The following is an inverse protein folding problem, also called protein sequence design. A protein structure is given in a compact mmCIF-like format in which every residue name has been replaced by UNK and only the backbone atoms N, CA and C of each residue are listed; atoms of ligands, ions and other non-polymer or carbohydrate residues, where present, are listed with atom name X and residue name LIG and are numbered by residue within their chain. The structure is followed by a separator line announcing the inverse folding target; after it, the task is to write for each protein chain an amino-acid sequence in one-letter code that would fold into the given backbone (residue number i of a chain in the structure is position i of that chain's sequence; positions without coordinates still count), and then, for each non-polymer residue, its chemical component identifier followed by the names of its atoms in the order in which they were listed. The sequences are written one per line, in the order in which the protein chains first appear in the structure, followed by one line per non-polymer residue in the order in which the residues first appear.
data_IF_126547208171
#
_entry.id   IF_126547208171
#
_cell.length_a   1.000
_cell.length_b   1.000
_cell.length_c   1.000
_cell.angle_alpha   90.00
_cell.angle_beta   90.00
_cell.angle_gamma   90.00
#
_symmetry.space_group_name_H-M   'P 1'
#
loop_
_entity.id
_entity.type
_entity.pdbx_description
1 polymer ?
#
# COMPACT_ATOMS: atom_id res chain seq x y z
N UNK A 1 2.10 1.80 -3.52
CA UNK A 1 0.83 1.50 -2.86
C UNK A 1 1.33 2.75 -1.66
N UNK A 2 0.20 2.88 -0.58
CA UNK A 2 -0.12 4.11 0.01
C UNK A 2 0.25 3.73 2.08
N UNK A 3 -0.04 2.78 2.19
CA UNK A 3 0.29 2.85 3.82
C UNK A 3 1.93 1.71 4.12
N UNK A 4 2.71 2.51 4.21
CA UNK A 4 4.24 1.90 4.65
C UNK A 4 5.24 2.67 3.61
N UNK A 5 4.14 2.95 1.95
CA UNK A 5 4.88 3.70 1.10
C UNK A 5 5.11 5.25 1.01
N UNK A 6 4.16 5.49 1.02
CA UNK A 6 3.77 7.45 0.86
C UNK A 6 3.57 7.71 2.46
N UNK A 7 3.00 6.95 3.15
CA UNK A 7 2.86 7.27 4.78
C UNK A 7 3.28 6.39 5.69
N UNK A 8 4.01 6.81 6.61
CA UNK A 8 4.14 5.36 7.95
C UNK A 8 3.04 5.62 9.04
N UNK A 9 2.38 4.32 7.86
CA UNK A 9 0.72 4.25 8.79
C UNK A 9 0.98 2.93 9.31
N UNK A 10 1.70 1.70 8.91
CA UNK A 10 2.42 0.64 9.36
C UNK A 10 1.95 0.63 11.05
N UNK A 11 3.19 1.05 11.74
CA UNK A 11 3.11 0.98 13.25
C UNK A 11 1.65 1.26 13.89
N UNK A 12 0.97 1.71 13.27
CA UNK A 12 -0.41 2.48 13.68
C UNK A 12 -1.60 1.43 13.78
N UNK A 13 -1.75 0.86 12.62
CA UNK A 13 -2.01 -0.29 11.87
C UNK A 13 -1.70 -1.70 12.80
N UNK A 14 -0.89 -1.77 12.77
CA UNK A 14 -0.44 -2.90 13.87
C UNK A 14 -0.94 -2.80 14.86
N UNK A 15 -0.81 -1.82 15.67
CA UNK A 15 -1.48 -1.80 16.81
C UNK A 15 -2.59 -1.77 16.89
N UNK A 16 -3.55 -1.29 15.93
CA UNK A 16 -5.12 -1.27 16.17
C UNK A 16 -5.39 -2.97 15.86
N UNK A 17 -5.16 -3.32 14.79
CA UNK A 17 -5.53 -4.80 14.15
C UNK A 17 -4.60 -5.62 15.23
N UNK A 18 -3.95 -5.29 16.54
CA UNK A 18 -3.11 -6.47 17.42
C UNK A 18 -4.29 -6.07 18.40
N UNK A 19 -4.73 -5.23 18.33
CA UNK A 19 -5.85 -5.43 19.60
C UNK A 19 -7.10 -5.62 18.88
N UNK A 20 -7.55 -6.05 17.89
CA UNK A 20 -8.79 -6.64 17.47
C UNK A 20 -8.24 -7.83 17.21
N UNK A 21 -7.15 -8.86 16.92
CA UNK A 21 -6.79 -9.88 17.04
C UNK A 21 -6.46 -10.66 18.40
N UNK A 22 -6.31 -9.70 18.89
CA UNK A 22 -6.28 -10.22 20.54
C UNK A 22 -7.90 -10.76 21.30
N UNK A 23 -8.41 -9.90 21.06
CA UNK A 23 -9.45 -9.92 21.55
C UNK A 23 -10.63 -11.07 20.64
N UNK A 24 -10.68 -10.92 19.59
CA UNK A 24 -11.46 -11.90 19.01
C UNK A 24 -10.93 -13.00 17.47
N UNK A 25 -9.57 -13.06 17.26
CA UNK A 25 -8.62 -14.34 17.16
C UNK A 25 -7.34 -14.85 18.04
N UNK A 26 -7.92 -14.98 19.32
CA UNK A 26 -6.93 -15.19 20.43
C UNK A 26 -5.87 -16.59 20.01
N UNK A 27 -6.62 -17.32 19.40
CA UNK A 27 -6.13 -18.41 18.60
C UNK A 27 -5.37 -18.49 17.09
N UNK A 28 -4.93 -17.38 16.58
CA UNK A 28 -4.25 -16.79 15.73
C UNK A 28 -3.35 -15.53 16.11
N UNK A 29 -1.86 -16.11 16.82
CA UNK A 29 -0.86 -15.22 16.83
C UNK A 29 -0.63 -14.63 16.07
N UNK A 30 -0.23 -13.45 15.95
CA UNK A 30 0.52 -12.68 14.74
C UNK A 30 -0.62 -12.41 13.43
N UNK A 31 -1.80 -12.82 13.67
CA UNK A 31 -2.43 -12.14 12.39
C UNK A 31 -2.58 -10.77 11.57
N UNK A 32 -2.28 -9.92 13.00
CA UNK A 32 -2.20 -8.28 12.80
C UNK A 32 -0.95 -8.64 11.90
N UNK A 33 0.49 -8.83 11.37
CA UNK A 33 1.03 -8.82 10.13
C UNK A 33 0.62 -9.90 8.94
N UNK A 34 -0.14 -10.74 9.45
CA UNK A 34 -0.38 -11.49 8.01
C UNK A 34 -1.58 -11.13 7.31
N UNK A 35 -2.46 -10.17 7.78
CA UNK A 35 -3.33 -9.24 6.72
C UNK A 35 -2.81 -8.17 6.11
N UNK A 36 -1.83 -7.63 6.32
CA UNK A 36 -1.04 -6.87 5.78
C UNK A 36 -1.47 -6.90 4.46
N UNK A 37 -1.92 -5.59 3.48
CA UNK A 37 -1.81 -5.54 2.24
C UNK A 37 -3.05 -6.30 1.52
N UNK A 38 -3.90 -6.62 2.20
CA UNK A 38 -5.50 -7.08 2.20
C UNK A 38 -6.60 -5.83 2.04
N UNK A 39 -7.43 -6.09 1.38
CA UNK A 39 -8.58 -5.63 1.60
C UNK A 39 -9.19 -5.51 2.51
N UNK A 40 -10.17 -4.45 3.57
CA UNK A 40 -11.05 -4.69 4.57
C UNK A 40 -12.21 -6.36 4.33
N UNK A 41 -12.59 -5.88 3.14
CA UNK A 41 -13.28 -7.16 2.77
C UNK A 41 -12.92 -8.44 2.86
N UNK A 42 -11.62 -8.40 2.27
CA UNK A 42 -10.97 -9.82 2.20
C UNK A 42 -10.69 -10.16 3.83
N UNK A 43 -9.99 -9.47 4.60
CA UNK A 43 -10.01 -9.51 6.15
C UNK A 43 -10.83 -10.14 6.72
N UNK A 44 -12.16 -9.44 6.98
CA UNK A 44 -13.66 -9.91 7.56
C UNK A 44 -13.46 -11.10 6.82
N UNK A 45 -14.02 -11.23 5.54
CA UNK A 45 -14.19 -12.69 5.38
C UNK A 45 -13.41 -14.04 5.40
N UNK A 46 -11.87 -13.29 5.18
CA UNK A 46 -11.26 -14.68 5.84
C UNK A 46 -11.02 -14.60 7.54
N UNK A 47 -10.79 -13.79 8.20
CA UNK A 47 -10.09 -14.20 9.34
C UNK A 47 -11.51 -14.00 10.49
N UNK A 48 -12.15 -13.26 10.36
CA UNK A 48 -13.51 -12.59 11.03
C UNK A 48 -14.80 -13.00 10.42
N UNK A 49 -15.35 -14.09 9.59
CA UNK A 49 -16.31 -14.57 9.38
C UNK A 49 -17.01 -15.99 9.66
N UNK A 50 -18.01 -16.78 9.76
CA UNK A 50 -18.60 -17.72 10.54
C UNK A 50 -19.00 -17.04 11.81
N UNK A 51 -19.02 -17.76 12.85
CA UNK A 51 -19.10 -17.27 14.13
C UNK A 51 -19.17 -15.70 14.54
N UNK A 52 -17.89 -15.43 14.15
CA UNK A 52 -17.45 -13.90 14.09
C UNK A 52 -18.49 -13.10 13.15
N UNK A 53 -18.93 -13.08 12.27
CA UNK A 53 -19.59 -12.73 11.24
C UNK A 53 -20.31 -11.36 12.37
N UNK A 54 -20.94 -12.06 13.41
CA UNK A 54 -21.53 -10.74 14.36
C UNK A 54 -20.76 -9.73 14.64
N UNK A 55 -19.53 -9.41 14.50
CA UNK A 55 -18.82 -8.67 15.02
C UNK A 55 -17.64 -7.94 14.13
N UNK A 56 -18.05 -7.87 13.18
CA UNK A 56 -17.40 -7.28 11.74
C UNK A 56 -18.00 -5.95 11.82
N UNK A 57 -19.12 -5.93 11.89
CA UNK A 57 -19.84 -4.44 11.94
C UNK A 57 -19.40 -3.48 13.08
N UNK A 58 -18.90 -4.72 14.04
CA UNK A 58 -17.96 -3.57 15.59
C UNK A 58 -16.77 -4.00 15.00
N UNK A 59 -15.97 -4.29 14.24
CA UNK A 59 -14.85 -4.37 13.92
C UNK A 59 -14.27 -2.83 12.98
N UNK A 60 -15.55 -3.10 11.78
CA UNK A 60 -15.52 -1.97 10.58
C UNK A 60 -15.65 -0.20 11.32
N UNK A 61 -16.67 -0.48 12.48
CA UNK A 61 -16.65 0.94 13.31
C UNK A 61 -15.41 1.19 13.94
N UNK A 62 -15.13 0.43 14.69
CA UNK A 62 -13.76 0.80 15.05
C UNK A 62 -12.27 1.60 14.21
N UNK A 63 -12.41 0.93 13.49
CA UNK A 63 -12.03 1.12 12.20
C UNK A 63 -12.08 2.13 11.81
N UNK A 64 -12.92 2.72 11.10
CA UNK A 64 -13.37 4.18 11.03
C UNK A 64 -12.57 4.80 11.67
N UNK A 65 -13.22 4.93 13.37
CA UNK A 65 -12.88 6.29 14.74
C UNK A 65 -11.54 5.60 14.62
N UNK A 66 -11.10 4.60 14.27
CA UNK A 66 -9.53 4.64 14.19
C UNK A 66 -8.91 5.65 13.08
N UNK A 67 -9.22 5.27 12.05
CA UNK A 67 -8.71 6.50 10.45
C UNK A 67 -8.90 7.97 10.81
N UNK A 68 -10.33 8.22 11.44
CA UNK A 68 -10.44 9.41 11.81
C UNK A 68 -9.56 9.93 12.15
N UNK A 69 -8.59 9.75 13.45
CA UNK A 69 -7.43 9.99 14.30
C UNK A 69 -6.10 9.12 14.01
N UNK A 70 -6.07 8.55 12.84
CA UNK A 70 -4.35 8.39 12.90
C UNK A 70 -3.57 9.65 12.04
N UNK A 71 -2.57 9.56 12.30
CA UNK A 71 -1.49 10.57 11.76
C UNK A 71 -0.54 9.81 10.36
N UNK A 72 -1.13 11.17 9.29
CA UNK A 72 -0.26 10.76 7.91
C UNK A 72 0.78 11.38 7.70
N UNK A 73 2.33 10.71 8.36
CA UNK A 73 3.42 11.13 8.11
C UNK A 73 3.78 10.88 7.08
N UNK A 74 4.24 11.85 5.53
CA UNK A 74 5.57 11.31 4.99
C UNK A 74 5.92 9.86 5.25
N UNK A 75 6.59 8.62 4.40
CA UNK A 75 8.38 8.20 4.56
C UNK A 75 8.91 9.32 4.38
N UNK A 76 10.02 9.11 4.83
CA UNK A 76 11.24 10.44 4.51
C UNK A 76 11.39 10.68 3.84
N UNK A 77 11.16 11.88 2.65
CA UNK A 77 11.63 12.39 1.62
C UNK A 77 11.04 11.90 0.38
N UNK A 78 9.37 11.43 0.82
CA UNK A 78 8.55 11.14 -0.15
C UNK A 78 8.28 12.17 -0.82
N UNK A 79 7.50 13.31 -0.66
CA UNK A 79 7.20 14.39 -1.13
C UNK A 79 8.75 14.99 -2.15
N UNK A 80 9.47 15.03 -1.44
CA UNK A 80 10.70 15.36 -2.22
C UNK A 80 10.50 14.61 -4.08
N UNK A 81 10.64 13.16 -3.56
CA UNK A 81 10.57 11.97 -4.43
C UNK A 81 9.78 12.76 -5.55
N UNK A 82 8.35 12.29 -4.97
CA UNK A 82 6.95 12.56 -6.40
C UNK A 82 7.23 13.40 -7.01
N UNK A 83 7.89 14.85 -6.00
CA UNK A 83 8.21 15.92 -6.74
C UNK A 83 8.76 16.19 -8.13
N UNK A 84 9.80 15.40 -7.40
CA UNK A 84 11.00 14.99 -8.47
C UNK A 84 10.50 14.51 -9.82
N UNK A 85 10.01 13.15 -9.77
CA UNK A 85 9.34 12.30 -11.02
C UNK A 85 7.97 13.44 -11.65
N UNK A 86 7.25 14.28 -11.07
CA UNK A 86 6.38 14.77 -12.11
C UNK A 86 7.27 15.84 -13.02
N UNK A 87 8.11 16.20 -12.21
CA UNK A 87 8.80 17.53 -12.89
C UNK A 87 9.69 16.98 -14.65
N UNK A 88 9.87 15.24 -14.02
CA UNK A 88 10.67 14.70 -15.02
C UNK A 88 9.69 14.08 -16.13
N UNK A 89 8.22 14.23 -16.11
CA UNK A 89 7.31 14.14 -16.68
C UNK A 89 6.86 12.66 -16.55
N UNK A 90 7.33 12.18 -15.48
CA UNK A 90 6.79 10.61 -14.73
C UNK A 90 5.12 11.04 -14.34
N UNK A 91 4.54 9.76 -15.12
CA UNK A 91 3.12 10.08 -14.35
C UNK A 91 2.83 9.01 -13.33
N UNK A 92 2.31 9.69 -12.01
CA UNK A 92 2.40 9.14 -10.63
C UNK A 92 1.33 8.83 -10.34
N UNK A 93 0.89 7.15 -9.59
CA UNK A 93 -0.51 6.91 -9.36
C UNK A 93 -0.31 6.14 -7.76
N UNK A 94 -1.34 6.55 -6.71
CA UNK A 94 -1.84 5.52 -5.54
C UNK A 94 -2.42 4.47 -5.84
N UNK A 95 -2.25 3.08 -5.16
CA UNK A 95 -2.72 2.12 -5.92
C UNK A 95 -3.27 1.22 -4.51
N UNK A 96 -3.99 1.94 -3.39
CA UNK A 96 -4.61 1.14 -2.59
C UNK A 96 -5.36 -0.09 -2.24
N UNK A 97 -5.23 -0.67 -1.00
CA UNK A 97 -6.26 -1.44 -0.16
C UNK A 97 -7.07 -0.94 0.29
N UNK A 98 -6.76 0.17 0.13
CA UNK A 98 -7.66 1.15 1.10
C UNK A 98 -8.79 1.25 0.52
N UNK A 99 -10.16 2.00 1.14
CA UNK A 99 -11.34 2.06 0.54
C UNK A 99 -11.44 3.46 0.47
N UNK A 100 -12.33 4.36 0.11
CA UNK A 100 -12.73 5.39 -0.62
C UNK A 100 -12.70 6.38 1.77
N UNK A 101 -13.19 5.64 2.23
CA UNK A 101 -13.58 6.00 3.37
C UNK A 101 -12.20 6.61 4.09
N UNK A 102 -11.43 5.78 4.33
CA UNK A 102 -10.16 5.94 4.31
C UNK A 102 -9.30 7.06 3.66
N UNK A 103 -9.60 7.09 2.55
CA UNK A 103 -9.13 7.99 1.66
C UNK A 103 -9.75 9.62 1.67
N UNK A 104 -10.82 9.40 2.02
CA UNK A 104 -11.55 10.80 2.14
C UNK A 104 -10.84 11.06 3.94
N UNK A 105 -10.47 10.39 4.55
CA UNK A 105 -9.63 11.40 5.67
C UNK A 105 -8.47 11.69 5.66
N UNK A 106 -7.85 10.83 4.79
CA UNK A 106 -6.25 11.70 4.17
C UNK A 106 -6.20 12.80 3.04
N UNK A 107 -7.26 12.81 2.36
CA UNK A 107 -7.58 13.99 1.94
C UNK A 107 -8.27 15.37 2.50
N UNK A 108 -8.83 15.33 3.64
CA UNK A 108 -8.98 16.23 4.89
C UNK A 108 -7.62 16.41 5.68
N UNK A 109 -7.07 15.63 6.07
CA UNK A 109 -6.03 16.05 7.08
C UNK A 109 -4.65 16.51 6.01
N UNK A 110 -4.50 15.90 5.01
CA UNK A 110 -3.37 15.98 3.82
C UNK A 110 -3.68 17.17 2.82
N UNK A 111 -3.96 18.04 3.27
CA UNK A 111 -3.92 19.41 2.00
C UNK A 111 -3.01 19.19 0.82
N UNK A 112 -3.23 19.30 0.07
CA UNK A 112 -2.67 19.07 -1.48
C UNK A 112 -2.00 17.74 -1.90
N UNK A 113 -2.55 16.57 -0.93
CA UNK A 113 -2.05 15.29 -1.68
C UNK A 113 -2.64 14.73 -2.54
N UNK A 114 -3.70 15.04 -3.02
CA UNK A 114 -4.62 14.79 -4.34
C UNK A 114 -3.57 15.30 -5.87
N UNK A 115 -3.16 16.30 -5.30
CA UNK A 115 -2.17 16.90 -6.52
C UNK A 115 -0.74 16.85 -6.82
N UNK A 116 0.26 15.43 -5.91
CA UNK A 116 1.02 14.65 -5.61
C UNK A 116 0.76 13.40 -7.08
N UNK A 117 -0.25 13.43 -7.53
CA UNK A 117 -1.06 12.56 -8.14
C UNK A 117 -1.32 12.27 -9.54
N UNK A 118 -1.18 11.66 -10.46
CA UNK A 118 -2.58 12.00 -11.78
C UNK A 118 -3.40 10.93 -11.37
N UNK A 119 -3.56 10.09 -10.51
CA UNK A 119 -4.28 8.94 -10.61
C UNK A 119 -4.26 8.22 -9.28
N UNK A 120 -5.49 7.80 -8.48
CA UNK A 120 -5.79 7.59 -7.38
C UNK A 120 -6.40 6.26 -7.43
N UNK A 121 -6.26 4.89 -7.11
CA UNK A 121 -6.69 3.97 -7.00
C UNK A 121 -7.15 3.37 -5.64
N UNK A 122 -8.51 3.02 -5.49
CA UNK A 122 -8.70 2.57 -4.59
C UNK A 122 -9.30 1.21 -4.06
N UNK A 123 -9.77 0.35 -3.24
CA UNK A 123 -10.14 -1.26 -3.14
C UNK A 123 -11.15 -1.46 -4.26
N UNK A 124 -12.12 -0.09 -4.29
CA UNK A 124 -13.88 0.08 -5.25
C UNK A 124 -13.33 -0.05 -6.73
N UNK A 125 -11.81 0.04 -7.22
CA UNK A 125 -11.40 0.30 -8.69
C UNK A 125 -10.73 -0.75 -9.18
N UNK A 126 -10.76 -1.83 -8.26
CA UNK A 126 -10.37 -3.81 -9.14
C UNK A 126 -10.89 -4.53 -8.13
N UNK A 127 -10.97 -5.66 -9.19
CA UNK A 127 -11.53 -6.60 -8.76
C UNK A 127 -11.47 -7.38 -7.48
N UNK A 128 -9.70 -7.43 -7.66
CA UNK A 128 -8.95 -8.69 -6.99
C UNK A 128 -7.88 -7.84 -6.64
N UNK A 129 -7.46 -8.61 -4.75
CA UNK A 129 -6.98 -7.42 -4.09
C UNK A 129 -5.49 -8.05 -4.41
N UNK A 130 -4.46 -7.45 -3.51
CA UNK A 130 -3.41 -8.13 -3.73
C UNK A 130 -3.32 -9.47 -2.86
N UNK A 131 -2.65 -10.89 -3.44
CA UNK A 131 -1.37 -10.78 -4.36
C UNK A 131 -2.05 -10.53 -5.97
N UNK A 132 -3.03 -10.48 -6.14
CA UNK A 132 -3.36 -10.63 -7.83
C UNK A 132 -2.73 -9.29 -8.32
N UNK A 133 -2.39 -9.21 -9.94
CA UNK A 133 -2.02 -8.42 -10.24
C UNK A 133 -2.97 -7.05 -10.64
N UNK A 134 -4.16 -7.20 -10.27
CA UNK A 134 -5.64 -6.68 -10.98
C UNK A 134 -4.99 -5.01 -10.55
N UNK A 135 -4.75 -4.87 -9.29
CA UNK A 135 -4.93 -3.26 -9.48
C UNK A 135 -3.61 -2.53 -9.83
N UNK A 136 -2.14 -3.13 -10.30
CA UNK A 136 -1.33 -2.90 -10.79
C UNK A 136 -1.43 -2.77 -12.71
N UNK A 137 -2.21 -3.45 -12.83
CA UNK A 137 -2.43 -4.03 -14.49
C UNK A 137 -3.92 -2.46 -14.53
N UNK A 138 -4.54 -2.41 -13.64
CA UNK A 138 -5.74 -1.30 -13.82
C UNK A 138 -4.68 -0.23 -14.23
N UNK A 139 -3.74 0.31 -13.18
CA UNK A 139 -3.18 1.66 -13.04
C UNK A 139 -2.53 2.24 -14.30
N UNK A 140 -1.53 0.50 -15.18
CA UNK A 140 -0.82 0.96 -15.77
C UNK A 140 -1.70 1.30 -17.29
N UNK A 141 -2.72 0.41 -17.30
CA UNK A 141 -3.53 0.87 -18.32
C UNK A 141 -4.70 2.13 -18.63
N UNK A 142 -5.16 3.06 -17.06
CA UNK A 142 -5.83 4.15 -16.74
C UNK A 142 -4.77 5.23 -17.60
N UNK A 143 -2.88 4.74 -17.84
CA UNK A 143 -2.07 5.58 -18.24
C UNK A 143 -1.67 4.96 -19.71
N UNK A 144 -2.19 4.39 -20.23
CA UNK A 144 -1.96 3.66 -21.50
C UNK A 144 -0.58 3.76 -21.30
N UNK A 145 0.15 2.85 -20.40
CA UNK A 145 1.66 2.54 -20.59
C UNK A 145 1.85 1.04 -20.68
N UNK A 146 3.10 0.51 -21.05
CA UNK A 146 3.31 -1.05 -20.94
C UNK A 146 3.82 -1.27 -19.72
N UNK A 147 3.64 -2.49 -19.40
CA UNK A 147 4.21 -2.62 -17.50
C UNK A 147 5.73 -2.76 -17.58
N UNK A 148 6.44 -3.30 -18.63
CA UNK A 148 7.82 -2.70 -18.28
C UNK A 148 8.11 -1.54 -18.51
N UNK A 149 7.49 -0.63 -18.45
CA UNK A 149 7.65 0.93 -18.26
C UNK A 149 6.93 1.72 -16.45
N UNK A 150 6.75 0.82 -16.17
CA UNK A 150 6.03 1.20 -14.49
C UNK A 150 6.90 0.41 -13.62
N UNK A 151 7.17 0.98 -12.41
CA UNK A 151 7.97 1.01 -11.12
C UNK A 151 6.60 1.08 -10.13
N UNK A 152 6.56 -0.68 -9.30
CA UNK A 152 5.54 -0.46 -7.98
C UNK A 152 6.40 0.09 -6.89
N UNK A 153 5.78 0.64 -5.88
CA UNK A 153 6.66 0.66 -4.57
C UNK A 153 6.10 0.04 -3.55
N UNK A 154 6.11 -0.61 -2.87
CA UNK A 154 5.73 -1.33 -2.20
C UNK A 154 6.43 -2.02 -0.77
N UNK A 155 5.66 -2.01 0.27
CA UNK A 155 6.22 -2.90 1.82
C UNK A 155 6.01 -3.69 1.98
N UNK A 156 4.48 -4.10 1.57
CA UNK A 156 3.57 -5.77 2.27
C UNK A 156 4.09 -6.74 1.01
N UNK A 157 3.92 -7.85 1.93
CA UNK A 157 4.59 -9.09 1.02
C UNK A 157 3.09 -9.16 -0.13
N UNK A 158 2.26 -9.31 0.22
CA UNK A 158 0.93 -9.04 -0.83
C UNK A 158 1.77 -8.25 -2.11
N UNK A 159 1.49 -7.03 -1.73
CA UNK A 159 1.64 -5.67 -2.56
C UNK A 159 3.05 -6.43 -3.52
N UNK A 160 4.16 -6.82 -2.73
CA UNK A 160 4.92 -7.04 -3.30
C UNK A 160 4.92 -8.00 -4.39
N UNK A 161 4.78 -8.94 -4.28
CA UNK A 161 3.78 -10.24 -4.81
C UNK A 161 3.08 -9.81 -6.30
N UNK A 162 2.04 -8.78 -6.14
CA UNK A 162 1.00 -8.28 -6.88
C UNK A 162 2.20 -7.52 -8.04
N UNK A 163 2.94 -6.68 -7.64
CA UNK A 163 3.84 -6.55 -8.24
C UNK A 163 4.79 -6.77 -9.70
N UNK A 164 5.16 -7.95 -8.73
CA UNK A 164 5.61 -9.21 -9.53
C UNK A 164 5.20 -10.23 -10.38
N UNK A 165 3.58 -10.36 -10.25
CA UNK A 165 2.86 -11.05 -10.70
C UNK A 165 2.08 -10.05 -11.98
N UNK A 166 2.32 -8.46 -11.87
CA UNK A 166 2.21 -7.92 -13.23
C UNK A 166 3.13 -7.22 -14.42
N UNK A 167 4.28 -8.40 -13.85
CA UNK A 167 5.55 -8.08 -14.34
C UNK A 167 6.15 -7.39 -14.61
N UNK A 168 5.67 -6.09 -13.77
CA UNK A 168 6.65 -4.66 -13.46
C UNK A 168 7.91 -4.78 -12.39
N UNK A 169 8.44 -4.30 -13.21
CA UNK A 169 9.66 -3.37 -11.58
C UNK A 169 9.39 -3.22 -10.67
N UNK A 170 9.45 -3.68 -9.01
CA UNK A 170 9.09 -3.35 -7.92
C UNK A 170 10.35 -3.16 -6.89
N UNK A 171 10.26 -1.78 -6.44
CA UNK A 171 11.33 -1.43 -5.54
C UNK A 171 10.61 -1.61 -3.86
N UNK A 172 11.27 -2.15 -3.25
CA UNK A 172 10.32 -3.04 -2.04
C UNK A 172 10.67 -1.47 -0.58
N UNK A 173 9.94 -1.27 0.05
CA UNK A 173 10.11 -0.26 1.17
C UNK A 173 10.16 -1.13 2.13
N UNK A 174 11.62 -1.20 3.37
CA UNK A 174 11.72 -1.72 4.72
C UNK A 174 11.19 -1.07 5.46
N UNK A 175 9.85 -0.55 5.36
CA UNK A 175 9.20 0.10 6.67
C UNK A 175 8.19 -0.68 6.97
N UNK A 176 7.71 -1.50 6.80
CA UNK A 176 7.06 -2.61 7.46
C UNK A 176 7.71 -4.36 7.58
N UNK A 177 8.49 -4.36 6.67
CA UNK A 177 9.30 -5.81 6.80
C UNK A 177 10.73 -5.49 6.85
N UNK A 178 12.06 -6.32 7.26
CA UNK A 178 12.88 -6.14 7.06
C UNK A 178 13.44 -6.41 5.51
N UNK A 179 14.74 -5.70 5.18
CA UNK A 179 14.91 -5.37 3.78
C UNK A 179 15.20 -6.70 3.27
N UNK A 180 15.97 -7.96 4.22
CA UNK A 180 16.38 -9.41 4.23
C UNK A 180 14.94 -10.38 3.69
N UNK A 181 13.84 -10.01 4.33
CA UNK A 181 12.43 -10.04 4.32
C UNK A 181 11.90 -10.16 2.85
N UNK A 182 12.22 -9.21 2.44
CA UNK A 182 11.50 -8.85 0.93
C UNK A 182 12.62 -8.50 -0.60
N UNK A 183 13.71 -8.65 -0.06
CA UNK A 183 14.22 -8.71 -0.73
C UNK A 183 14.49 -9.67 -2.18
N UNK A 184 14.15 -10.91 -1.68
CA UNK A 184 13.76 -11.91 -2.71
C UNK A 184 12.36 -11.78 -3.70
N UNK A 185 11.32 -10.66 -3.53
CA UNK A 185 10.18 -10.01 -4.15
C UNK A 185 10.47 -8.73 -4.64
N UNK A 186 11.26 -8.17 -4.62
CA UNK A 186 11.70 -7.00 -5.09
C UNK A 186 12.83 -6.93 -5.91
N UNK A 187 13.11 -6.17 -6.87
CA UNK A 187 14.13 -5.93 -7.98
C UNK A 187 15.53 -4.78 -7.19
N UNK A 188 14.98 -3.96 -6.37
CA UNK A 188 15.65 -3.21 -5.63
C UNK A 188 14.96 -2.84 -3.93
N UNK A 189 16.09 -2.83 -2.66
CA UNK A 189 15.05 -2.36 -1.34
C UNK A 189 15.45 -1.65 -0.98
N UNK A 190 14.91 -0.51 -0.72
CA UNK A 190 15.08 1.10 -0.03
C UNK A 190 14.50 1.12 1.37
N UNK A 191 15.37 2.17 2.58
CA UNK A 191 14.16 2.26 3.55
C UNK A 191 13.78 3.15 3.38
N UNK A 192 13.71 4.02 2.98
CA UNK A 192 12.93 5.61 2.34
C UNK A 192 13.50 5.97 1.05
N UNK A 193 13.31 7.09 0.65
CA UNK A 193 13.55 8.46 -0.52
C UNK A 193 14.55 9.14 -0.58
N UNK A 194 15.30 8.75 0.91
CA UNK A 194 16.48 9.97 1.22
C UNK A 194 17.20 9.94 0.06
N UNK A 195 17.85 8.78 -0.91
CA UNK A 195 18.71 8.32 -1.83
C UNK A 195 18.12 7.70 -2.90
N UNK A 196 17.45 7.59 -3.16
CA UNK A 196 16.32 7.54 -4.12
C UNK A 196 15.83 8.54 -4.86
N UNK A 197 16.15 8.37 -6.91
CA UNK A 197 15.67 9.86 -6.99
C UNK A 197 15.18 9.38 -8.11
N UNK A 198 14.66 10.01 -9.70
CA UNK A 198 14.18 9.88 -10.68
C UNK A 198 15.26 9.00 -11.44
N UNK A 199 16.72 9.32 -11.44
CA UNK A 199 17.70 8.61 -11.92
C UNK A 199 18.01 7.03 -11.47
N UNK A 200 17.59 6.75 -10.67
CA UNK A 200 17.73 5.49 -9.97
C UNK A 200 16.51 4.85 -11.07
N UNK A 201 15.25 5.43 -10.42
CA UNK A 201 14.19 4.52 -11.53
C UNK A 201 14.40 4.42 -12.79
N UNK A 202 14.82 5.62 -13.43
CA UNK A 202 15.70 5.43 -14.82
C UNK A 202 16.24 4.28 -15.69
N UNK A 203 16.90 3.82 -14.07
CA UNK A 203 18.40 3.17 -14.10
C UNK A 203 17.68 1.74 -13.99
N UNK A 204 16.68 1.39 -13.47
CA UNK A 204 15.95 0.50 -13.06
C UNK A 204 15.06 0.02 -14.16
N UNK A 205 14.54 0.92 -14.84
CA UNK A 205 13.32 0.68 -16.54
C UNK A 205 14.84 0.18 -17.15
N UNK A 206 15.57 0.62 -17.36
CA UNK A 206 16.98 1.03 -18.44
C UNK A 206 17.49 -0.74 -18.48
N UNK A 207 17.26 -1.11 -17.61
CA UNK A 207 18.01 -2.92 -17.50
C UNK A 207 17.05 -3.79 -17.81
N UNK A 208 16.38 -3.62 -18.59
CA UNK A 208 15.10 -4.14 -19.54
C UNK A 208 16.27 -4.41 -21.14
#
# INVERSE_FOLDING_TARGET
DLDGVVFDTEPQYTKFWGAQCREFRPDYPGLEHAIKGQTLCEILENYFGGELASKQSLIIERLNAFEKTMDFIYVKDFERFVKELRSNGIKTAVVTSSNLDKMNSVFQKCEGFRGLFDAILTSEDFERSKPDPDCYIKAAQRFDVQKEECIVFEDSFNGLKSGKAAEMKVVGLSTTNSKEAIAKYSDIVISDYTAFGFNDCKTLISKL
#
